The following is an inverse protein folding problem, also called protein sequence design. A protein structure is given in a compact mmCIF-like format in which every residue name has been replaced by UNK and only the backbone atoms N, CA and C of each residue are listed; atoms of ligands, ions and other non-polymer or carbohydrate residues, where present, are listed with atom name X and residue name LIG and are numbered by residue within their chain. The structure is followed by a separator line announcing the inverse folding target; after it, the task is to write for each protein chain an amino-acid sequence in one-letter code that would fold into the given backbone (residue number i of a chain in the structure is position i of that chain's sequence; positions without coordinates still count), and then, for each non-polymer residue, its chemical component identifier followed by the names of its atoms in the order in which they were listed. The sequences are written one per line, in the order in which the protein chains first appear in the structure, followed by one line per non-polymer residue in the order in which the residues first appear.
data_IF_325327466662
#
_entry.id   IF_325327466662
#
_cell.length_a   1.000
_cell.length_b   1.000
_cell.length_c   1.000
_cell.angle_alpha   90.00
_cell.angle_beta   90.00
_cell.angle_gamma   90.00
#
_symmetry.space_group_name_H-M   'P 1'
#
loop_
_entity.id
_entity.type
_entity.pdbx_description
1 polymer ?
#
# COMPACT_ATOMS: atom_id res chain seq x y z
N UNK A 1 -7.50 5.90 0.06
CA UNK A 1 -7.31 4.18 0.42
C UNK A 1 -7.07 4.06 1.80
N UNK A 2 -8.23 3.12 2.11
CA UNK A 2 -8.71 3.10 4.11
C UNK A 2 -7.95 1.55 3.94
N UNK A 3 -7.03 1.11 5.23
CA UNK A 3 -7.24 0.10 5.35
C UNK A 3 -7.51 -0.30 7.01
N UNK A 4 -7.80 -1.66 7.21
CA UNK A 4 -7.90 -2.08 8.60
C UNK A 4 -7.34 -2.56 9.35
N UNK A 5 -6.60 -2.78 9.72
CA UNK A 5 -6.00 -3.59 10.77
C UNK A 5 -6.29 -4.00 12.22
N UNK A 6 -6.25 -4.70 12.42
CA UNK A 6 -7.34 -5.08 14.24
C UNK A 6 -7.08 -4.27 15.38
N UNK A 7 -5.67 -3.96 15.13
CA UNK A 7 -5.17 -2.57 16.34
C UNK A 7 -5.07 -1.87 15.96
N UNK A 8 -5.31 -1.06 14.10
CA UNK A 8 -5.09 -0.13 13.57
C UNK A 8 -5.75 0.29 12.47
N UNK A 9 -5.53 1.72 11.64
CA UNK A 9 -6.67 2.50 10.84
C UNK A 9 -5.84 3.05 10.40
N UNK A 10 -4.99 2.84 9.07
CA UNK A 10 -4.65 3.50 7.73
C UNK A 10 -5.52 3.93 7.01
N UNK A 11 -5.32 5.09 6.64
CA UNK A 11 -5.68 6.38 5.68
C UNK A 11 -4.64 6.81 4.72
N UNK A 12 -4.77 6.56 3.75
CA UNK A 12 -4.06 6.55 2.27
C UNK A 12 -4.10 8.01 1.46
N UNK A 13 -3.96 9.27 0.96
CA UNK A 13 -3.93 9.92 0.26
C UNK A 13 -2.71 10.21 -0.68
N UNK A 14 -3.32 9.35 -1.55
CA UNK A 14 -2.44 9.47 -3.09
C UNK A 14 -2.58 10.61 -3.49
N UNK A 15 -2.99 11.68 -3.54
CA UNK A 15 -2.97 13.00 -4.13
C UNK A 15 -2.20 13.81 -3.70
N UNK A 16 -2.46 13.79 -2.00
CA UNK A 16 -1.99 14.78 -1.12
C UNK A 16 -0.44 14.22 -0.67
N UNK A 17 -0.13 12.84 -1.01
CA UNK A 17 0.81 12.27 -0.86
C UNK A 17 1.12 12.11 0.78
N UNK A 18 -0.03 11.57 1.70
CA UNK A 18 -0.84 11.96 3.17
C UNK A 18 -0.73 10.74 3.42
N UNK A 19 -0.27 9.91 4.13
CA UNK A 19 -0.80 9.06 4.98
C UNK A 19 -0.87 9.23 6.33
N UNK A 20 -2.12 8.60 7.05
CA UNK A 20 -2.50 8.45 8.75
C UNK A 20 -2.49 7.32 9.14
N UNK A 21 -1.58 6.94 10.63
CA UNK A 21 -1.67 5.75 11.50
C UNK A 21 -2.44 6.60 12.13
N UNK A 22 -3.33 5.73 12.89
CA UNK A 22 -3.62 5.64 14.05
C UNK A 22 -4.08 4.41 14.49
N UNK A 23 -3.34 4.22 15.88
CA UNK A 23 -3.12 3.09 16.37
C UNK A 23 -3.13 3.38 18.01
N UNK A 24 -3.39 1.93 18.97
CA UNK A 24 -3.03 2.32 20.23
C UNK A 24 -1.86 2.26 20.22
N UNK A 25 -1.63 3.34 21.55
CA UNK A 25 -0.17 3.54 22.01
C UNK A 25 0.30 2.37 22.86
N UNK A 26 1.47 1.66 22.40
CA UNK A 26 2.27 1.41 22.63
C UNK A 26 3.53 1.60 23.44
N UNK A 27 4.55 1.06 24.58
CA UNK A 27 5.42 1.28 24.96
C UNK A 27 6.57 1.72 24.22
N UNK A 28 6.83 1.50 22.53
CA UNK A 28 7.72 2.04 21.88
C UNK A 28 7.47 3.34 21.17
N UNK A 29 6.31 4.13 20.96
CA UNK A 29 6.21 5.33 20.13
C UNK A 29 6.99 6.21 20.52
N UNK A 30 7.99 6.90 19.62
CA UNK A 30 8.42 7.73 19.71
C UNK A 30 8.14 8.87 19.10
N UNK A 31 7.49 10.09 19.22
CA UNK A 31 7.09 11.47 18.40
C UNK A 31 5.63 10.93 17.51
N UNK A 32 4.63 10.03 18.10
CA UNK A 32 3.43 9.92 17.72
C UNK A 32 2.54 11.41 18.84
N UNK A 33 1.63 11.93 18.12
CA UNK A 33 0.81 12.59 18.83
C UNK A 33 -0.02 11.15 19.62
N UNK A 34 -0.42 11.49 20.56
CA UNK A 34 -1.07 10.69 21.48
C UNK A 34 -2.33 11.52 22.55
N UNK A 35 -3.57 11.06 21.84
CA UNK A 35 -4.61 11.58 23.03
C UNK A 35 -5.44 10.36 24.02
N UNK A 36 -5.42 11.00 25.33
CA UNK A 36 -6.53 9.98 25.87
C UNK A 36 -8.08 9.58 25.68
N UNK A 37 -8.64 8.59 25.27
CA UNK A 37 -10.20 8.93 25.15
C UNK A 37 -10.38 8.30 26.07
N UNK A 38 -11.36 8.92 26.96
CA UNK A 38 -12.55 8.12 28.19
C UNK A 38 -13.41 7.80 27.54
N UNK A 39 -13.52 6.74 27.66
CA UNK A 39 -15.03 5.95 27.41
C UNK A 39 -15.93 6.63 28.36
N UNK A 40 -17.45 6.04 28.26
CA UNK A 40 -18.43 6.47 29.17
C UNK A 40 -18.50 5.16 30.52
N UNK A 41 -17.35 4.59 30.20
CA UNK A 41 -17.61 3.21 31.53
C UNK A 41 -16.19 3.49 31.91
N UNK A 42 -15.06 4.78 32.14
CA UNK A 42 -14.02 4.71 32.79
C UNK A 42 -13.19 4.26 32.27
N UNK A 43 -12.58 3.41 31.07
CA UNK A 43 -11.57 2.84 30.71
C UNK A 43 -10.97 3.86 29.62
N UNK A 44 -9.83 4.37 30.22
CA UNK A 44 -8.42 5.15 29.18
C UNK A 44 -7.97 4.63 28.28
N UNK A 45 -8.14 4.85 27.45
CA UNK A 45 -7.76 4.41 26.20
C UNK A 45 -6.75 5.64 25.28
N UNK A 46 -5.29 5.21 25.08
CA UNK A 46 -4.41 6.16 24.73
C UNK A 46 -4.17 5.82 23.22
N UNK A 47 -4.63 6.44 21.96
CA UNK A 47 -4.74 6.91 20.76
C UNK A 47 -3.36 7.16 20.08
N UNK A 48 -2.74 6.91 19.40
CA UNK A 48 -1.24 7.15 19.07
C UNK A 48 -2.10 7.45 17.27
N UNK A 49 -1.38 8.95 16.97
CA UNK A 49 -1.71 8.89 15.11
C UNK A 49 0.04 9.46 15.36
N UNK A 50 0.53 8.83 14.31
CA UNK A 50 1.85 9.09 13.43
C UNK A 50 1.17 9.36 11.76
N UNK A 51 2.06 10.53 11.62
CA UNK A 51 1.80 10.55 10.04
C UNK A 51 3.42 10.59 9.65
N UNK A 52 3.58 9.57 9.23
CA UNK A 52 4.99 9.62 8.70
C UNK A 52 5.80 10.32 7.75
N UNK A 53 6.01 11.13 7.83
CA UNK A 53 6.86 12.31 6.80
C UNK A 53 7.44 11.70 5.42
N UNK A 54 6.58 11.78 4.32
CA UNK A 54 6.66 11.00 3.04
C UNK A 54 7.96 12.07 1.97
N UNK A 55 8.93 11.51 1.72
CA UNK A 55 9.66 12.09 1.07
C UNK A 55 9.59 12.15 -0.17
N UNK A 56 9.53 12.66 -1.17
CA UNK A 56 9.43 13.62 -2.33
C UNK A 56 10.41 12.64 -3.16
N UNK A 57 9.77 12.01 -3.61
CA UNK A 57 10.99 10.87 -4.55
C UNK A 57 9.96 10.37 -5.63
N UNK A 58 10.48 11.19 -7.21
CA UNK A 58 10.11 10.65 -8.47
C UNK A 58 10.38 9.08 -8.42
N UNK A 59 9.69 8.15 -8.83
CA UNK A 59 9.73 6.50 -8.91
C UNK A 59 10.00 6.75 -10.14
N UNK A 60 9.98 7.41 -11.74
CA UNK A 60 9.94 7.61 -12.88
C UNK A 60 11.79 7.64 -12.36
N UNK A 61 11.83 9.15 -12.31
CA UNK A 61 13.34 9.33 -12.33
C UNK A 61 14.51 8.24 -11.88
N UNK A 62 13.49 7.84 -10.46
CA UNK A 62 14.58 6.56 -9.48
C UNK A 62 15.04 5.41 -10.33
N UNK A 63 13.70 4.72 -11.31
CA UNK A 63 13.78 3.61 -12.17
C UNK A 63 14.63 3.77 -13.42
N UNK A 64 14.88 4.86 -13.87
CA UNK A 64 15.44 5.41 -14.71
C UNK A 64 16.79 5.42 -14.50
N UNK A 65 17.05 6.09 -13.61
CA UNK A 65 18.47 5.97 -12.44
C UNK A 65 18.56 4.77 -12.42
N UNK A 66 18.38 4.31 -11.81
CA UNK A 66 18.68 2.55 -11.89
C UNK A 66 18.47 1.31 -12.59
N UNK A 67 18.44 1.94 -13.98
CA UNK A 67 18.41 1.51 -15.10
C UNK A 67 20.19 2.04 -15.89
N UNK A 68 20.37 3.02 -15.79
CA UNK A 68 21.59 3.81 -16.22
C UNK A 68 22.57 2.70 -15.07
N UNK A 69 22.92 3.09 -14.19
CA UNK A 69 23.45 2.15 -13.11
C UNK A 69 23.98 0.82 -13.90
N UNK A 70 22.27 0.26 -14.31
CA UNK A 70 22.36 -1.48 -14.35
C UNK A 70 23.54 -1.45 -15.39
N UNK A 71 23.51 -0.78 -16.67
CA UNK A 71 24.00 -0.63 -17.81
C UNK A 71 25.23 -0.47 -17.37
N UNK A 72 25.71 1.18 -16.88
CA UNK A 72 27.50 1.26 -16.37
C UNK A 72 27.97 0.05 -15.17
N UNK A 73 27.49 -0.52 -14.39
CA UNK A 73 27.89 -1.50 -13.54
C UNK A 73 27.68 -3.19 -14.33
N UNK A 74 27.36 -2.88 -15.06
CA UNK A 74 27.33 -4.92 -15.74
C UNK A 74 26.84 -5.75 -14.84
N UNK A 75 25.38 -4.95 -14.55
CA UNK A 75 24.55 -5.87 -13.32
C UNK A 75 22.91 -6.08 -13.45
N UNK A 76 22.44 -6.86 -13.64
CA UNK A 76 21.28 -7.10 -13.58
C UNK A 76 20.07 -5.76 -13.15
N UNK A 77 19.38 -5.63 -14.03
CA UNK A 77 17.87 -4.72 -13.51
C UNK A 77 17.61 -5.28 -12.49
N UNK A 78 16.42 -4.47 -11.65
CA UNK A 78 15.78 -5.12 -11.01
C UNK A 78 14.24 -5.41 -11.49
N UNK A 79 14.04 -5.49 -12.67
CA UNK A 79 13.17 -6.24 -13.40
C UNK A 79 14.08 -7.19 -14.42
N UNK A 80 13.46 -8.09 -14.82
CA UNK A 80 14.12 -8.45 -15.95
C UNK A 80 13.31 -8.76 -17.17
N UNK A 81 13.81 -8.73 -18.45
CA UNK A 81 12.69 -8.99 -19.76
C UNK A 81 12.06 -10.84 -19.31
N UNK A 82 12.44 -11.61 -19.02
CA UNK A 82 11.51 -12.72 -18.22
C UNK A 82 10.47 -12.03 -17.71
N UNK A 83 11.10 -11.40 -16.42
CA UNK A 83 9.77 -10.87 -15.14
C UNK A 83 8.64 -10.28 -15.69
N UNK A 84 9.28 -9.30 -16.52
CA UNK A 84 8.15 -8.35 -17.52
C UNK A 84 7.77 -9.01 -18.74
N UNK A 85 7.58 -10.08 -19.40
CA UNK A 85 6.94 -11.38 -19.62
C UNK A 85 5.54 -11.27 -19.36
N UNK A 86 6.24 -12.21 -18.17
CA UNK A 86 5.19 -13.13 -17.07
C UNK A 86 4.37 -12.16 -16.31
N UNK A 87 4.83 -10.95 -16.00
CA UNK A 87 3.86 -9.80 -15.66
C UNK A 87 2.47 -9.45 -16.31
N UNK A 88 3.20 -9.28 -17.71
CA UNK A 88 1.88 -9.07 -19.44
C UNK A 88 1.21 -10.56 -19.19
N UNK A 89 1.82 -11.62 -18.81
CA UNK A 89 0.94 -12.77 -19.19
C UNK A 89 0.40 -13.07 -18.08
N UNK A 90 0.56 -12.21 -16.69
CA UNK A 90 -0.27 -12.58 -15.28
C UNK A 90 -1.14 -11.82 -15.73
N UNK A 91 -1.18 -10.25 -15.79
CA UNK A 91 -2.19 -8.94 -16.65
C UNK A 91 -3.18 -9.37 -17.42
N UNK A 92 -2.93 -10.43 -18.58
CA UNK A 92 -3.85 -10.85 -19.50
C UNK A 92 -4.48 -11.65 -18.70
N UNK A 93 -4.53 -13.16 -18.11
CA UNK A 93 -4.75 -13.90 -17.34
C UNK A 93 -6.13 -13.64 -16.22
N UNK A 94 -5.74 -12.88 -15.70
CA UNK A 94 -6.57 -11.47 -14.49
C UNK A 94 -7.57 -10.72 -15.58
N UNK A 95 -7.38 -10.36 -16.81
CA UNK A 95 -8.18 -9.17 -17.67
C UNK A 95 -9.57 -10.33 -17.98
N UNK A 96 -8.77 -11.48 -18.46
CA UNK A 96 -9.66 -12.84 -18.75
C UNK A 96 -10.58 -12.80 -18.12
N UNK A 97 -9.96 -13.52 -17.20
CA UNK A 97 -11.19 -14.20 -16.02
C UNK A 97 -11.93 -12.85 -15.48
N UNK A 98 -11.77 -11.87 -15.24
CA UNK A 98 -12.40 -10.63 -14.91
C UNK A 98 -13.63 -10.65 -16.12
N UNK A 99 -13.55 -10.17 -17.63
CA UNK A 99 -14.37 -10.38 -18.48
C UNK A 99 -14.86 -11.31 -18.22
N UNK A 100 -14.67 -12.56 -18.05
CA UNK A 100 -15.40 -13.91 -18.63
C UNK A 100 -16.38 -13.77 -16.90
N UNK A 101 -16.15 -13.30 -16.01
CA UNK A 101 -17.19 -13.25 -14.77
C UNK A 101 -18.32 -12.02 -15.26
N UNK A 102 -17.81 -11.60 -16.35
CA UNK A 102 -19.29 -10.10 -16.21
C UNK A 102 -19.96 -10.63 -17.51
N UNK A 103 -19.96 -12.04 -17.64
CA UNK A 103 -20.40 -12.81 -19.07
C UNK A 103 -21.43 -14.07 -19.03
N UNK A 104 -21.06 -14.36 -17.67
CA UNK A 104 -21.78 -15.56 -17.12
C UNK A 104 -23.34 -15.18 -16.70
N UNK A 105 -24.45 -15.53 -17.54
CA UNK A 105 -25.90 -14.94 -17.03
C UNK A 105 -25.96 -16.12 -15.78
N UNK A 106 -26.76 -15.66 -15.08
CA UNK A 106 -27.46 -15.96 -13.47
C UNK A 106 -28.54 -17.23 -14.02
N UNK A 107 -27.97 -18.48 -14.71
CA UNK A 107 -28.86 -19.36 -15.53
C UNK A 107 -28.60 -20.70 -14.85
N UNK A 108 -27.51 -20.78 -13.63
CA UNK A 108 -27.46 -22.18 -13.21
C UNK A 108 -27.52 -22.02 -11.56
N UNK A 109 -29.55 -21.77 -11.14
CA UNK A 109 -29.59 -21.34 -9.47
C UNK A 109 -31.21 -21.70 -10.28
N UNK A 110 -30.99 -22.99 -10.96
CA UNK A 110 -33.01 -23.89 -10.47
C UNK A 110 -32.21 -24.86 -10.27
#
# INVERSE_FOLDING_TARGET
MRLFQKDAYIGIDFLAKKTEIIKLKESGDQNVFAFDLETSNGVKKTVAIANPEIKDSNAILSELQSFIIAIQEDRTTAVSEIDGMLAIETAHLILEKMGQLTDKPLLEMQ
#
